data_IF_161205766084
#
_entry.id   IF_161205766084
#
_cell.length_a   1.000
_cell.length_b   1.000
_cell.length_c   1.000
_cell.angle_alpha   90.00
_cell.angle_beta   90.00
_cell.angle_gamma   90.00
#
_symmetry.space_group_name_H-M   'P 1'
#
loop_
_entity.id
_entity.type
_entity.pdbx_description
1 polymer ?
#
# COMPACT_ATOMS: atom_id res chain seq x y z
N UNK A 1 0.58 11.26 1.71
CA UNK A 1 -0.10 10.15 0.57
C UNK A 1 0.82 10.06 -0.05
N UNK A 2 0.54 8.78 -0.59
CA UNK A 2 1.67 7.88 -1.88
C UNK A 2 1.78 9.05 -2.82
N UNK A 3 3.19 9.05 -3.61
CA UNK A 3 3.19 9.33 -5.09
C UNK A 3 2.39 9.00 -6.04
N UNK A 4 2.57 7.75 -6.21
CA UNK A 4 1.57 6.78 -7.38
C UNK A 4 0.78 5.59 -6.65
N UNK A 5 0.11 4.38 -7.40
CA UNK A 5 -0.19 3.35 -6.47
C UNK A 5 0.65 2.07 -5.57
N UNK A 6 0.11 2.21 -4.84
CA UNK A 6 0.90 0.85 -3.76
C UNK A 6 0.32 -0.20 -3.24
N UNK A 7 1.20 -1.15 -3.29
CA UNK A 7 -0.13 -2.70 -2.66
C UNK A 7 -0.61 -2.03 -1.61
N UNK A 8 -1.89 -2.74 -0.70
CA UNK A 8 -2.07 -2.59 0.32
C UNK A 8 -1.42 -3.24 1.84
N UNK A 9 -0.39 -4.28 1.12
CA UNK A 9 0.79 -4.64 2.14
C UNK A 9 1.82 -3.13 2.94
N UNK A 10 2.07 -2.65 1.81
CA UNK A 10 2.64 -1.16 2.07
C UNK A 10 1.93 -0.39 2.84
N UNK A 11 1.24 -0.25 2.82
CA UNK A 11 0.18 0.64 3.51
C UNK A 11 0.22 0.31 4.75
N UNK A 12 -0.21 -1.02 5.12
CA UNK A 12 0.04 -1.68 6.22
C UNK A 12 1.26 -1.42 7.42
N UNK A 13 2.14 -1.09 6.31
CA UNK A 13 3.78 -1.35 6.98
C UNK A 13 4.05 0.17 7.01
N UNK A 14 3.02 1.37 6.26
CA UNK A 14 3.69 2.43 6.63
C UNK A 14 3.15 3.11 7.74
N UNK A 15 1.95 2.55 7.66
CA UNK A 15 0.90 3.23 9.00
C UNK A 15 1.77 3.16 10.11
N UNK A 16 2.22 2.14 10.80
CA UNK A 16 3.31 1.88 11.52
C UNK A 16 4.60 2.35 11.55
N UNK A 17 5.14 1.96 10.09
CA UNK A 17 6.41 3.41 10.13
C UNK A 17 6.68 4.80 10.13
N UNK A 18 5.30 5.49 10.53
CA UNK A 18 5.34 7.05 10.32
C UNK A 18 4.51 6.94 11.40
N UNK A 19 4.26 6.31 12.34
CA UNK A 19 3.42 6.22 13.57
C UNK A 19 2.02 7.10 13.42
N UNK A 20 1.16 6.42 12.43
CA UNK A 20 0.16 7.43 11.98
C UNK A 20 -1.49 6.38 12.63
N UNK A 21 -1.94 7.28 13.09
CA UNK A 21 -3.31 6.76 13.53
C UNK A 21 -3.96 5.58 12.87
N UNK A 22 -4.36 6.02 11.89
CA UNK A 22 -4.77 5.03 10.49
C UNK A 22 -3.98 5.48 9.24
N UNK A 23 -4.34 4.19 8.27
CA UNK A 23 -3.98 4.27 6.98
C UNK A 23 -5.59 3.96 6.23
N UNK A 24 -5.76 4.80 4.95
CA UNK A 24 -6.90 4.26 4.34
C UNK A 24 -6.07 4.03 2.68
N UNK A 25 -6.92 3.19 1.96
CA UNK A 25 -6.67 2.55 0.34
C UNK A 25 -7.79 2.21 0.13
N UNK A 26 -7.80 2.97 -1.25
CA UNK A 26 -8.56 3.27 -1.96
C UNK A 26 -8.70 1.88 -3.17
N UNK A 27 -9.70 0.85 -3.41
CA UNK A 27 -9.12 -0.23 -3.67
C UNK A 27 -10.21 -1.27 -3.50
N UNK A 28 -10.59 -1.85 -4.73
CA UNK A 28 -12.24 -2.97 -4.77
C UNK A 28 -11.71 -4.13 -4.72
N UNK A 29 -10.00 -4.58 -5.11
CA UNK A 29 -9.34 -5.64 -4.48
C UNK A 29 -9.09 -5.99 -5.64
N UNK A 30 -10.34 -7.19 -6.09
CA UNK A 30 -10.45 -7.80 -7.61
C UNK A 30 -11.42 -7.99 -8.11
N UNK A 31 -12.71 -6.92 -7.70
CA UNK A 31 -13.85 -7.00 -8.03
C UNK A 31 -13.75 -6.25 -9.77
N UNK A 32 -14.51 -6.47 -10.47
CA UNK A 32 -14.41 -5.67 -12.01
C UNK A 32 -14.15 -4.23 -11.77
N UNK A 33 -13.57 -3.60 -12.84
CA UNK A 33 -13.44 -2.09 -12.89
C UNK A 33 -14.36 -1.19 -12.37
N UNK A 34 -15.75 -1.26 -12.94
CA UNK A 34 -16.57 -0.20 -12.26
C UNK A 34 -17.06 -0.26 -10.62
N UNK A 35 -16.41 -1.12 -10.32
CA UNK A 35 -16.22 -1.00 -8.66
C UNK A 35 -15.65 -0.30 -7.89
N UNK A 36 -15.23 0.23 -7.15
CA UNK A 36 -14.28 0.99 -6.23
C UNK A 36 -14.91 1.07 -4.59
N UNK A 37 -13.65 1.00 -4.03
CA UNK A 37 -14.12 0.53 -2.72
C UNK A 37 -12.75 1.15 -1.83
N UNK A 38 -13.24 1.87 -0.70
CA UNK A 38 -12.04 1.82 0.93
C UNK A 38 -12.03 1.01 1.78
N UNK A 39 -10.49 0.77 2.23
CA UNK A 39 -10.13 0.10 3.34
C UNK A 39 -10.15 1.28 4.35
N UNK A 40 -9.97 0.76 5.96
CA UNK A 40 -9.25 1.42 6.94
C UNK A 40 -8.27 1.27 7.42
N UNK A 41 -7.09 0.94 8.05
CA UNK A 41 -6.37 0.11 8.80
C UNK A 41 -5.88 1.19 10.09
N UNK A 42 -6.15 0.02 10.45
CA UNK A 42 -5.69 0.62 12.60
C UNK A 42 -4.17 0.94 12.33
N UNK A 43 -4.22 1.34 13.63
CA UNK A 43 -2.28 2.03 13.85
C UNK A 43 -1.22 0.71 14.02
N UNK A 44 -1.73 0.14 14.43
CA UNK A 44 -1.16 -1.94 14.36
C UNK A 44 -1.09 -2.54 12.48
N UNK A 45 -1.57 -1.69 11.99
CA UNK A 45 -1.44 -1.90 10.62
C UNK A 45 -2.21 -2.91 10.05
N UNK A 46 -3.29 -3.01 10.97
CA UNK A 46 -4.10 -4.23 10.59
C UNK A 46 -5.54 -3.50 9.88
N UNK A 47 -6.34 -4.40 8.95
CA UNK A 47 -7.82 -3.66 8.93
C UNK A 47 -8.86 -3.74 10.12
N UNK A 48 -9.16 -2.67 10.42
CA UNK A 48 -9.75 -2.33 11.63
C UNK A 48 -11.01 -3.45 11.53
N UNK A 49 -11.50 -3.72 12.77
CA UNK A 49 -12.30 -4.99 13.08
C UNK A 49 -13.87 -4.31 12.67
N UNK A 50 -15.04 -5.19 13.19
CA UNK A 50 -16.14 -4.78 12.95
C UNK A 50 -16.50 -4.25 14.01
N UNK A 51 -16.01 -3.97 15.05
CA UNK A 51 -16.51 -2.65 15.84
C UNK A 51 -16.12 -1.39 15.89
N UNK A 52 -14.95 -1.45 15.18
CA UNK A 52 -14.47 -0.43 14.86
C UNK A 52 -15.42 0.40 13.25
N UNK A 53 -15.50 -0.38 12.67
CA UNK A 53 -15.79 -0.55 11.41
C UNK A 53 -17.55 0.58 12.07
N UNK A 54 -18.28 -0.13 12.50
CA UNK A 54 -19.82 0.01 12.47
C UNK A 54 -19.59 1.34 13.81
N UNK A 55 -18.64 1.93 14.13
CA UNK A 55 -18.75 3.27 14.76
C UNK A 55 -18.33 4.66 14.15
N UNK A 56 -18.03 3.90 12.76
CA UNK A 56 -17.34 4.76 11.59
C UNK A 56 -18.58 4.76 10.19
N UNK A 57 -18.96 3.80 10.41
CA UNK A 57 -20.63 4.00 9.60
C UNK A 57 -21.58 4.51 10.41
N UNK A 58 -21.81 5.09 11.78
CA UNK A 58 -22.15 5.27 12.65
C UNK A 58 -22.55 6.91 12.82
N UNK A 59 -21.27 7.24 12.28
CA UNK A 59 -20.69 8.58 11.75
C UNK A 59 -21.39 9.08 10.78
N UNK A 60 -20.39 8.24 9.45
CA UNK A 60 -20.99 8.93 8.12
C UNK A 60 -22.75 8.68 8.25
N UNK A 61 -23.34 7.76 8.51
CA UNK A 61 -24.88 8.27 8.65
C UNK A 61 -25.83 8.57 9.35
N UNK A 62 -24.78 9.72 10.11
CA UNK A 62 -25.34 11.04 10.68
C UNK A 62 -25.46 12.21 10.17
N UNK A 63 -24.16 12.39 9.11
CA UNK A 63 -24.17 12.93 8.20
C UNK A 63 -25.61 13.09 7.04
N UNK A 64 -25.70 14.62 7.52
CA UNK A 64 -27.41 14.23 6.75
C UNK A 64 -26.83 15.12 5.54
N UNK A 65 -26.21 16.43 5.60
CA UNK A 65 -25.77 17.29 4.12
C UNK A 65 -24.25 17.13 4.02
N UNK A 66 -23.76 16.97 3.32
CA UNK A 66 -22.88 16.47 2.63
C UNK A 66 -22.03 18.19 2.14
N UNK A 67 -22.69 18.91 1.85
CA UNK A 67 -22.25 20.61 2.17
C UNK A 67 -21.38 21.05 3.20
N UNK A 68 -21.74 20.46 4.07
CA UNK A 68 -20.90 20.87 5.26
C UNK A 68 -19.60 20.10 6.29
N UNK A 69 -20.01 18.87 5.23
CA UNK A 69 -17.53 18.25 5.23
C UNK A 69 -17.07 19.22 4.82
N UNK A 70 -16.34 19.87 6.01
CA UNK A 70 -15.11 20.84 5.77
C UNK A 70 -14.15 20.31 4.72
N UNK A 71 -13.76 21.16 3.23
CA UNK A 71 -12.47 21.00 2.69
C UNK A 71 -11.97 22.03 2.67
N UNK A 72 -10.42 21.58 2.47
CA UNK A 72 -9.27 22.26 2.61
C UNK A 72 -8.63 22.37 0.95
N UNK A 73 -8.32 23.02 0.08
CA UNK A 73 -7.56 23.05 -0.57
C UNK A 73 -6.28 23.17 -0.61
N UNK A 74 -5.74 21.83 -1.51
CA UNK A 74 -4.38 21.19 -1.29
C UNK A 74 -3.51 22.33 -1.49
N UNK A 75 -3.07 23.66 -1.75
CA UNK A 75 -1.76 23.95 -1.93
C UNK A 75 -1.99 24.36 -0.26
N UNK A 76 -3.07 25.12 0.53
CA UNK A 76 -3.30 25.63 1.65
C UNK A 76 -2.98 24.62 2.55
N UNK A 77 -3.67 23.13 2.54
CA UNK A 77 -3.26 22.11 3.60
C UNK A 77 -1.75 21.81 3.41
N UNK A 78 -0.99 22.21 2.76
CA UNK A 78 0.42 21.84 2.17
C UNK A 78 1.03 23.06 3.14
N UNK A 79 0.89 24.27 2.81
CA UNK A 79 1.35 25.35 3.29
C UNK A 79 1.12 24.93 4.96
N UNK A 80 0.21 24.50 5.14
CA UNK A 80 0.01 24.22 6.89
C UNK A 80 0.37 22.83 7.56
N UNK A 81 1.12 22.02 6.69
CA UNK A 81 1.44 20.99 7.22
C UNK A 81 0.39 19.67 7.44
N UNK A 82 -0.39 19.90 6.83
CA UNK A 82 -1.85 19.15 7.11
C UNK A 82 -1.88 18.18 5.84
N UNK A 83 -0.78 18.45 4.94
CA UNK A 83 -0.74 17.67 3.42
C UNK A 83 0.30 17.31 3.25
N UNK A 84 0.96 16.00 3.83
CA UNK A 84 2.09 15.35 3.40
C UNK A 84 2.30 14.65 1.88
N UNK A 85 3.36 14.27 1.29
CA UNK A 85 3.33 13.64 0.24
C UNK A 85 4.24 12.62 1.02
N UNK A 86 3.88 11.37 1.42
CA UNK A 86 4.89 10.10 1.62
C UNK A 86 5.72 9.51 0.10
N UNK A 87 7.26 9.90 -0.07
CA UNK A 87 8.10 9.63 -1.16
C UNK A 87 8.32 8.31 -0.93
N UNK A 88 9.64 8.24 -1.79
CA UNK A 88 10.26 6.94 -1.79
C UNK A 88 11.11 6.37 -0.83
N UNK A 89 11.41 7.49 0.16
CA UNK A 89 12.29 6.77 1.46
C UNK A 89 11.69 5.59 1.98
N UNK A 90 9.96 5.84 2.21
CA UNK A 90 9.49 4.98 2.88
C UNK A 90 9.60 3.78 1.90
N UNK A 91 9.21 3.28 0.87
CA UNK A 91 8.94 2.67 -0.03
C UNK A 91 10.49 1.63 -0.04
N UNK A 92 11.82 2.45 -0.08
CA UNK A 92 13.28 1.80 0.70
C UNK A 92 13.29 1.14 1.65
N UNK A 93 12.81 1.55 3.18
CA UNK A 93 12.67 1.01 3.77
C UNK A 93 11.47 -0.59 4.05
N UNK A 94 10.68 -0.28 3.65
CA UNK A 94 10.07 -1.49 3.11
C UNK A 94 10.51 -2.38 2.11
N UNK A 95 10.90 -2.18 1.31
CA UNK A 95 11.55 -3.36 0.46
C UNK A 95 12.62 -3.53 0.82
N UNK A 96 13.82 -3.23 1.71
CA UNK A 96 14.53 -3.83 2.45
C UNK A 96 14.11 -4.70 3.48
N UNK A 97 13.08 -4.34 4.41
CA UNK A 97 12.18 -5.35 5.21
C UNK A 97 11.72 -6.63 4.19
N UNK A 98 11.25 -6.56 3.38
CA UNK A 98 10.81 -7.41 2.44
C UNK A 98 11.66 -8.12 2.16
N UNK A 99 12.94 -7.50 1.81
CA UNK A 99 13.76 -8.34 1.46
C UNK A 99 14.58 -9.32 2.58
N UNK A 100 14.65 -8.92 3.36
CA UNK A 100 15.05 -9.17 5.31
C UNK A 100 14.16 -10.63 5.10
N UNK A 101 12.81 -10.84 4.98
CA UNK A 101 11.79 -11.74 5.26
C UNK A 101 12.21 -13.08 4.12
N UNK A 102 13.22 -12.96 3.90
CA UNK A 102 13.86 -14.20 2.54
C UNK A 102 14.72 -15.20 3.54
N UNK A 103 13.85 -16.17 3.59
CA UNK A 103 14.21 -17.64 4.07
C UNK A 103 15.61 -18.24 4.31
N UNK A 104 16.00 -18.59 2.61
CA UNK A 104 17.39 -18.86 2.45
C UNK A 104 18.31 -18.08 2.33
N UNK A 105 17.97 -16.78 2.66
CA UNK A 105 19.32 -16.38 2.85
C UNK A 105 20.19 -16.53 4.12
N UNK A 106 19.55 -16.82 5.41
CA UNK A 106 20.18 -17.07 6.74
C UNK A 106 20.72 -18.51 6.58
N UNK A 107 20.61 -19.45 5.75
CA UNK A 107 20.71 -20.91 5.63
C UNK A 107 22.55 -21.11 4.66
N UNK A 108 22.21 -19.63 3.96
CA UNK A 108 23.54 -19.93 3.70
C UNK A 108 23.54 -20.86 2.07
N UNK A 109 22.32 -21.29 1.55
CA UNK A 109 22.19 -22.28 0.80
C UNK A 109 21.92 -20.89 -1.16
N UNK A 110 23.03 -21.42 -1.59
CA UNK A 110 22.64 -20.56 -3.13
C UNK A 110 21.76 -20.78 -3.77
N UNK A 111 21.08 -19.84 -4.11
CA UNK A 111 19.65 -19.77 -4.60
C UNK A 111 19.87 -19.53 -5.99
N UNK A 112 19.58 -20.60 -7.11
CA UNK A 112 19.72 -20.90 -8.18
C UNK A 112 19.20 -19.71 -9.09
N UNK A 113 20.05 -18.74 -9.43
CA UNK A 113 19.56 -17.11 -10.20
C UNK A 113 19.06 -17.99 -11.88
N UNK A 114 19.35 -18.36 -12.29
CA UNK A 114 19.25 -19.18 -13.82
C UNK A 114 17.66 -19.54 -14.12
N UNK A 115 16.95 -19.84 -13.05
CA UNK A 115 15.29 -20.26 -13.18
C UNK A 115 14.81 -19.08 -13.61
N UNK A 116 13.98 -19.12 -14.67
CA UNK A 116 13.04 -18.14 -15.74
C UNK A 116 11.48 -17.67 -14.42
N UNK A 117 11.36 -16.80 -14.09
CA UNK A 117 10.30 -16.48 -13.74
C UNK A 117 9.29 -15.24 -14.24
N UNK A 118 7.81 -15.87 -14.48
CA UNK A 118 6.93 -15.76 -15.34
C UNK A 118 6.35 -14.94 -13.92
N UNK A 119 6.23 -13.48 -14.20
CA UNK A 119 4.69 -12.80 -13.22
C UNK A 119 4.36 -12.08 -14.26
N UNK A 120 3.00 -11.94 -14.06
CA UNK A 120 1.84 -11.12 -14.58
C UNK A 120 1.37 -10.03 -13.06
N UNK A 121 1.40 -9.09 -13.01
CA UNK A 121 0.78 -8.22 -12.19
C UNK A 121 -0.48 -7.71 -12.35
N UNK A 122 -1.41 -8.15 -12.89
CA UNK A 122 -2.59 -8.09 -13.39
C UNK A 122 -2.94 -6.68 -13.56
N UNK A 123 -2.20 -5.70 -14.55
CA UNK A 123 -2.31 -4.49 -13.45
C UNK A 123 -2.51 -3.96 -12.55
N UNK A 124 -2.22 -4.55 -11.19
CA UNK A 124 -2.33 -4.26 -10.03
C UNK A 124 -1.06 -3.66 -9.25
N UNK A 125 -1.22 -3.18 -8.70
CA UNK A 125 0.02 -2.61 -7.56
C UNK A 125 1.03 -2.72 -7.05
N UNK A 126 0.93 -4.47 -7.14
CA UNK A 126 2.11 -5.00 -6.58
C UNK A 126 2.97 -5.26 -8.24
N UNK A 127 3.27 -4.47 -9.36
CA UNK A 127 3.40 -4.25 -10.76
C UNK A 127 5.01 -3.78 -10.03
N UNK A 128 5.51 -2.86 -9.67
CA UNK A 128 6.48 -1.82 -9.59
C UNK A 128 7.70 -2.79 -8.06
N UNK A 129 6.88 -3.15 -7.18
CA UNK A 129 7.54 -3.43 -6.15
C UNK A 129 8.09 -4.91 -6.13
N UNK A 130 7.09 -5.89 -6.79
CA UNK A 130 7.65 -7.22 -7.35
C UNK A 130 8.54 -7.35 -8.24
N UNK A 131 8.42 -6.63 -9.28
CA UNK A 131 9.55 -6.92 -10.55
C UNK A 131 10.88 -6.17 -9.89
N UNK A 132 10.64 -5.04 -9.17
CA UNK A 132 11.58 -4.60 -8.77
C UNK A 132 12.61 -5.43 -7.49
N UNK A 133 11.85 -5.99 -6.35
CA UNK A 133 12.17 -7.12 -5.82
C UNK A 133 13.25 -8.05 -6.55
N UNK A 134 12.66 -9.03 -7.15
CA UNK A 134 12.89 -9.80 -8.07
C UNK A 134 14.65 -9.80 -8.89
N UNK A 135 14.14 -8.38 -9.52
CA UNK A 135 15.71 -7.89 -10.48
C UNK A 135 16.66 -7.47 -9.13
N UNK A 136 16.67 -6.69 -8.39
CA UNK A 136 17.32 -6.32 -6.89
C UNK A 136 18.00 -7.76 -6.23
N UNK A 137 17.37 -9.42 -6.39
CA UNK A 137 18.05 -10.11 -6.10
C UNK A 137 18.32 -11.31 -6.80
N UNK A 138 18.21 -10.50 -8.09
CA UNK A 138 19.69 -11.26 -9.56
C UNK A 138 18.47 -12.42 -9.97
N UNK A 139 17.29 -12.09 -9.90
CA UNK A 139 16.31 -13.16 -10.45
C UNK A 139 16.05 -12.70 -12.37
N UNK A 140 16.24 -13.56 -13.15
CA UNK A 140 15.66 -13.24 -14.22
C UNK A 140 14.09 -13.19 -14.85
N UNK A 141 13.60 -12.20 -14.55
CA UNK A 141 12.24 -11.95 -15.07
C UNK A 141 11.88 -12.08 -16.36
N UNK A 142 11.02 -12.89 -16.82
CA UNK A 142 10.23 -13.04 -18.03
C UNK A 142 9.00 -12.21 -18.28
N UNK A 143 9.42 -10.85 -18.71
CA UNK A 143 8.46 -10.01 -19.08
C UNK A 143 6.91 -10.76 -19.57
N UNK A 144 5.96 -10.87 -19.08
CA UNK A 144 4.31 -10.79 -19.64
C UNK A 144 4.27 -9.71 -20.89
N UNK A 145 4.43 -9.67 -21.88
CA UNK A 145 3.81 -8.16 -22.96
C UNK A 145 2.11 -8.30 -22.28
N UNK A 146 1.60 -7.16 -21.78
CA UNK A 146 0.11 -7.00 -21.44
C UNK A 146 -0.15 -6.12 -23.07
#
# INVERSE_FOLDING_TARGET
LFEDVRPTPELSFAVRHLNAVAGMVITASHNPPEYNGYKVYGPDGGQIIPEIADRVIAHINRIKDYSLIKRLDRPIAVQKGLFNVIGPEVDEVYLRKVKELAIRDKDRIEIDKSIKIVYTPLHGAGNIPIRRILKERGFNIVGIKD
#
